data_IF_990698439567
#
_entry.id   IF_990698439567
#
_cell.length_a   1.000
_cell.length_b   1.000
_cell.length_c   1.000
_cell.angle_alpha   90.00
_cell.angle_beta   90.00
_cell.angle_gamma   90.00
#
_symmetry.space_group_name_H-M   'P 1'
#
loop_
_entity.id
_entity.type
_entity.pdbx_description
1 polymer ?
#
# COMPACT_ATOMS: atom_id res chain seq x y z
N UNK A 1 12.18 20.25 -0.87
CA UNK A 1 12.97 19.29 0.28
C UNK A 1 13.21 17.69 -1.30
N UNK A 2 13.56 16.86 -1.20
CA UNK A 2 13.83 15.81 -2.09
C UNK A 2 13.56 14.68 -0.88
N UNK A 3 12.45 13.59 -0.68
CA UNK A 3 12.59 12.50 -0.20
C UNK A 3 12.25 11.25 -0.87
N UNK A 4 13.20 10.20 -0.51
CA UNK A 4 13.11 8.90 -1.28
C UNK A 4 11.62 8.16 -0.32
N UNK A 5 11.58 7.29 -1.29
CA UNK A 5 9.84 6.76 -0.69
C UNK A 5 9.68 5.21 -1.44
N UNK A 6 9.50 4.69 -0.51
CA UNK A 6 8.57 3.12 -0.90
C UNK A 6 7.50 3.09 0.02
N UNK A 7 6.28 3.06 -0.68
CA UNK A 7 5.16 2.91 -0.20
C UNK A 7 4.04 1.65 -0.26
N UNK A 8 4.63 0.76 -0.97
CA UNK A 8 3.93 -0.26 -0.99
C UNK A 8 5.04 -1.56 -0.63
N UNK A 9 4.77 -1.92 0.66
CA UNK A 9 5.55 -2.79 1.50
C UNK A 9 4.55 -3.98 2.31
N UNK A 10 4.79 -5.05 2.15
CA UNK A 10 3.88 -6.25 2.88
C UNK A 10 4.82 -6.79 4.16
N UNK A 11 4.22 -7.00 5.40
CA UNK A 11 4.69 -7.45 6.42
C UNK A 11 4.28 -9.12 6.61
N UNK A 12 4.62 -9.26 7.65
CA UNK A 12 4.74 -10.67 8.45
C UNK A 12 2.63 -10.77 8.11
N UNK A 13 2.21 -9.84 8.32
CA UNK A 13 0.59 -9.80 8.45
C UNK A 13 -0.25 -10.07 7.39
N UNK A 14 1.09 -10.31 6.02
CA UNK A 14 0.20 -10.49 4.76
C UNK A 14 0.53 -12.16 4.93
N UNK A 15 -0.43 -12.92 4.45
CA UNK A 15 0.17 -14.51 3.77
C UNK A 15 0.70 -14.67 2.90
N UNK A 16 1.29 -13.90 1.84
CA UNK A 16 2.50 -13.94 1.11
C UNK A 16 3.48 -13.51 1.76
N UNK A 17 3.82 -12.29 2.61
CA UNK A 17 4.83 -12.12 3.23
C UNK A 17 5.73 -12.79 3.75
N UNK A 18 7.47 -12.92 3.60
CA UNK A 18 7.87 -13.63 4.85
C UNK A 18 7.84 -13.31 5.69
N UNK A 19 7.72 -14.26 6.78
CA UNK A 19 8.06 -13.98 8.21
C UNK A 19 8.79 -13.16 8.87
N UNK A 20 10.21 -12.85 7.94
CA UNK A 20 10.75 -11.80 8.65
C UNK A 20 10.86 -10.48 8.12
N UNK A 21 9.62 -10.26 7.64
CA UNK A 21 8.91 -8.67 7.41
C UNK A 21 8.27 -8.20 8.67
N UNK A 22 9.19 -8.55 9.82
CA UNK A 22 8.65 -7.99 11.01
C UNK A 22 8.64 -6.46 10.96
N UNK A 23 7.98 -5.57 11.71
CA UNK A 23 8.04 -4.42 12.38
C UNK A 23 9.23 -3.69 12.48
N UNK A 24 10.11 -4.53 12.95
CA UNK A 24 11.42 -3.89 12.99
C UNK A 24 12.24 -4.35 11.84
N UNK A 25 12.47 -5.52 11.54
CA UNK A 25 13.04 -5.67 10.33
C UNK A 25 12.32 -4.85 9.23
N UNK A 26 11.43 -4.35 9.15
CA UNK A 26 11.30 -3.45 7.69
C UNK A 26 11.81 -2.29 8.06
N UNK A 27 11.71 -1.49 9.43
CA UNK A 27 12.16 -0.21 9.50
C UNK A 27 13.11 -0.07 9.85
N UNK A 28 14.54 -0.94 10.29
CA UNK A 28 15.59 -1.18 10.11
C UNK A 28 16.16 -1.42 8.72
N UNK A 29 15.47 -2.06 7.50
CA UNK A 29 15.93 -2.40 6.02
C UNK A 29 15.28 -1.05 5.82
N UNK A 30 14.54 -0.27 5.74
CA UNK A 30 13.98 0.99 5.02
C UNK A 30 14.93 2.10 5.69
N UNK A 31 15.90 1.96 6.84
CA UNK A 31 17.01 2.71 7.37
C UNK A 31 18.30 2.87 6.60
N UNK A 32 18.77 1.20 6.99
CA UNK A 32 19.93 0.76 5.60
C UNK A 32 20.06 1.58 4.16
N UNK A 33 18.22 1.50 3.55
CA UNK A 33 18.13 1.71 2.33
C UNK A 33 18.42 2.84 1.73
N UNK A 34 18.16 4.40 3.30
CA UNK A 34 18.36 5.18 3.17
C UNK A 34 16.60 6.04 2.73
N UNK A 35 15.53 5.26 3.42
CA UNK A 35 14.09 5.54 2.46
C UNK A 35 13.94 6.75 3.74
N UNK A 36 13.33 7.76 3.11
CA UNK A 36 13.01 8.94 4.31
C UNK A 36 11.28 8.50 4.35
N UNK A 37 10.49 7.50 3.22
CA UNK A 37 8.96 8.03 3.70
C UNK A 37 8.66 6.17 3.14
N UNK A 38 8.14 5.73 4.21
CA UNK A 38 7.85 4.28 4.03
C UNK A 38 6.15 3.89 3.92
N UNK A 39 5.48 2.81 3.31
CA UNK A 39 4.27 2.49 4.01
C UNK A 39 3.83 0.95 4.00
N UNK A 40 3.64 0.65 5.17
CA UNK A 40 3.30 -1.04 5.54
C UNK A 40 1.82 -0.98 4.83
N UNK A 41 1.43 -1.62 4.25
CA UNK A 41 -0.05 -2.14 3.29
C UNK A 41 -0.26 -3.23 3.15
N UNK A 42 -0.48 -3.81 4.06
CA UNK A 42 -0.57 -5.33 4.13
C UNK A 42 -2.23 -5.27 3.36
N UNK A 43 -2.31 -6.73 2.44
CA UNK A 43 -3.79 -7.19 2.32
C UNK A 43 -4.86 -7.05 3.47
N UNK A 44 -5.67 -5.81 3.27
CA UNK A 44 -7.53 -5.90 3.46
C UNK A 44 -6.99 -6.21 5.27
N UNK A 45 -5.89 -6.16 5.62
CA UNK A 45 -5.79 -5.62 7.48
C UNK A 45 -4.95 -4.76 7.59
N UNK A 46 -4.49 -4.26 8.86
CA UNK A 46 -3.18 -2.93 8.95
C UNK A 46 -2.92 -3.18 10.48
N UNK A 47 -2.69 -4.15 11.24
CA UNK A 47 -2.49 -4.44 12.30
C UNK A 47 -1.08 -3.90 12.59
N UNK A 48 -0.07 -4.53 11.83
CA UNK A 48 1.39 -4.13 11.63
C UNK A 48 1.83 -2.48 11.64
N UNK A 49 0.93 -1.73 11.28
CA UNK A 49 1.51 -0.50 10.77
C UNK A 49 1.46 0.48 11.60
N UNK A 50 0.86 0.44 12.81
CA UNK A 50 1.11 1.21 14.38
C UNK A 50 2.15 0.48 15.16
N UNK A 51 3.21 -0.51 15.26
CA UNK A 51 4.60 -0.73 15.56
C UNK A 51 5.25 -0.56 14.94
N UNK A 52 5.06 -0.06 13.32
CA UNK A 52 6.02 0.19 12.45
C UNK A 52 6.43 1.63 12.51
N UNK A 53 5.37 2.49 12.70
CA UNK A 53 4.87 4.23 12.80
C UNK A 53 5.66 4.61 14.19
N UNK A 54 5.79 3.68 14.88
CA UNK A 54 6.45 3.76 16.83
C UNK A 54 8.19 3.67 16.63
N UNK A 55 8.36 1.94 15.52
CA UNK A 55 9.73 2.29 15.49
C UNK A 55 10.14 3.26 14.33
N UNK A 56 10.09 3.53 13.47
CA UNK A 56 10.12 4.71 12.21
C UNK A 56 10.66 6.52 12.96
N UNK A 57 9.86 6.38 13.75
CA UNK A 57 9.85 7.82 14.32
C UNK A 57 10.98 7.95 14.86
N UNK A 58 11.91 7.02 15.66
CA UNK A 58 13.27 7.27 16.04
C UNK A 58 14.33 6.85 15.48
N UNK A 59 14.07 6.74 13.90
CA UNK A 59 15.12 6.89 13.09
C UNK A 59 14.62 7.78 12.17
N UNK A 60 13.95 8.46 12.38
CA UNK A 60 13.36 10.09 11.95
C UNK A 60 12.52 9.44 9.75
N UNK A 61 12.01 7.90 10.11
CA UNK A 61 11.24 7.95 8.46
C UNK A 61 10.11 7.92 8.76
N UNK A 62 9.49 8.71 8.25
CA UNK A 62 7.91 9.38 7.70
C UNK A 62 7.45 7.86 7.36
N UNK A 63 6.39 7.45 8.46
CA UNK A 63 5.76 6.29 7.82
C UNK A 63 4.15 6.67 7.52
N UNK A 64 3.51 6.64 6.18
CA UNK A 64 2.13 6.80 5.82
C UNK A 64 1.23 5.78 6.23
N UNK A 65 0.08 6.15 7.18
CA UNK A 65 -0.88 4.72 7.55
C UNK A 65 -1.36 4.06 6.46
N UNK A 66 -1.01 2.83 5.85
CA UNK A 66 -2.02 2.55 4.44
C UNK A 66 -2.01 1.01 4.64
N UNK A 67 -2.89 0.46 4.03
CA UNK A 67 -3.40 -0.28 3.73
C UNK A 67 -3.59 -0.87 1.98
N UNK A 68 -3.46 -2.01 1.37
CA UNK A 68 -3.51 -2.59 0.47
C UNK A 68 -4.90 -3.44 0.17
N UNK A 69 -5.95 -2.71 -0.85
CA UNK A 69 -7.16 -3.52 -0.61
C UNK A 69 -7.63 -4.20 -2.07
N UNK A 70 -8.08 -5.52 -1.77
CA UNK A 70 -8.30 -6.22 -2.79
C UNK A 70 -10.12 -5.98 -3.26
N UNK A 71 -10.56 -4.98 -4.48
CA UNK A 71 -11.92 -4.73 -4.40
C UNK A 71 -12.67 -6.19 -4.78
N UNK A 72 -13.58 -5.83 -5.04
CA UNK A 72 -14.52 -6.99 -5.48
C UNK A 72 -14.51 -7.35 -6.94
N UNK A 73 -13.84 -6.40 -7.56
CA UNK A 73 -13.32 -7.07 -8.96
C UNK A 73 -12.34 -7.44 -9.13
N UNK A 74 -11.28 -7.82 -7.73
CA UNK A 74 -9.93 -8.39 -7.65
C UNK A 74 -8.78 -7.40 -8.08
N UNK A 75 -9.48 -5.85 -8.30
CA UNK A 75 -8.23 -5.31 -8.54
C UNK A 75 -7.76 -4.59 -6.73
N UNK A 76 -6.51 -4.24 -6.99
CA UNK A 76 -6.00 -4.17 -5.64
C UNK A 76 -5.94 -2.63 -5.79
N UNK A 77 -5.67 -1.67 -4.88
CA UNK A 77 -5.73 -0.46 -4.39
C UNK A 77 -5.15 -0.03 -3.44
N UNK A 78 -3.87 0.95 -3.12
CA UNK A 78 -3.14 1.71 -2.10
C UNK A 78 -4.34 2.35 -1.52
N UNK A 79 -4.77 2.29 -0.46
CA UNK A 79 -5.59 3.47 0.60
C UNK A 79 -4.64 3.91 1.57
N UNK A 80 -4.54 5.29 1.71
CA UNK A 80 -3.68 5.45 2.63
C UNK A 80 -4.76 6.70 3.41
N UNK A 81 -4.30 7.20 4.76
CA UNK A 81 -4.41 7.75 5.66
C UNK A 81 -3.81 8.07 6.43
N UNK A 82 -4.36 9.80 7.03
CA UNK A 82 -3.69 10.67 7.61
C UNK A 82 -2.88 10.11 9.11
N UNK A 83 -4.01 9.35 9.89
CA UNK A 83 -4.12 9.42 11.11
C UNK A 83 -4.00 7.82 11.12
N UNK A 84 -3.76 6.85 12.14
CA UNK A 84 -3.41 5.55 12.33
C UNK A 84 -5.49 5.26 12.90
N UNK A 85 -5.78 6.14 13.20
CA UNK A 85 -7.53 6.21 13.78
C UNK A 85 -8.54 6.01 12.30
N UNK A 86 -8.12 6.45 11.47
CA UNK A 86 -8.75 6.98 10.20
C UNK A 86 -8.59 5.28 9.35
N UNK A 87 -7.48 4.88 9.78
CA UNK A 87 -7.20 3.58 8.83
C UNK A 87 -7.40 2.66 9.62
N UNK A 88 -7.60 2.48 10.82
CA UNK A 88 -8.37 1.34 11.70
C UNK A 88 -9.97 1.29 10.90
N UNK A 89 -10.32 2.61 11.66
CA UNK A 89 -11.70 2.79 11.14
C UNK A 89 -12.65 2.19 9.74
N UNK A 90 -11.47 2.44 8.68
CA UNK A 90 -11.82 1.64 7.40
C UNK A 90 -11.13 0.76 7.08
N UNK A 91 -10.21 -0.21 7.79
CA UNK A 91 -9.54 -1.40 7.51
C UNK A 91 -10.73 -2.68 8.42
N UNK A 92 -11.50 -2.02 9.39
CA UNK A 92 -12.39 -2.62 9.86
C UNK A 92 -13.52 -2.79 9.04
N UNK A 93 -14.07 -2.02 7.88
CA UNK A 93 -14.83 -2.18 7.37
C UNK A 93 -14.83 -2.84 6.44
N UNK A 94 -13.16 -3.03 5.72
CA UNK A 94 -12.58 -3.84 4.58
C UNK A 94 -12.63 -5.26 5.16
N UNK A 95 -12.15 -5.65 6.66
CA UNK A 95 -12.11 -6.76 6.69
C UNK A 95 -13.67 -7.75 7.55
N UNK A 96 -14.51 -7.13 7.91
CA UNK A 96 -15.19 -7.59 8.08
C UNK A 96 -16.46 -7.71 6.64
N UNK A 97 -16.08 -7.16 5.62
CA UNK A 97 -16.36 -8.10 4.36
C UNK A 97 -15.82 -9.00 3.58
N UNK A 98 -14.94 -9.00 3.87
CA UNK A 98 -14.09 -10.31 3.63
C UNK A 98 -15.02 -11.81 4.01
N UNK A 99 -15.23 -12.95 2.72
CA UNK A 99 -15.82 -13.69 3.50
C UNK A 99 -14.82 -15.11 4.32
N UNK A 100 -15.66 -15.52 5.29
CA UNK A 100 -15.41 -15.82 6.72
C UNK A 100 -14.86 -17.55 5.76
N UNK A 101 -13.71 -17.24 5.45
CA UNK A 101 -12.58 -18.49 5.22
C UNK A 101 -11.22 -18.17 5.63
N UNK A 102 -11.02 -19.25 6.53
CA UNK A 102 -10.05 -19.25 7.00
C UNK A 102 -8.82 -19.58 6.48
N UNK A 103 -7.56 -18.80 7.07
CA UNK A 103 -6.64 -19.09 5.78
C UNK A 103 -5.94 -20.93 6.35
N UNK A 104 -5.05 -21.03 4.95
CA UNK A 104 -4.46 -22.28 5.26
C UNK A 104 -2.74 -22.03 5.38
N UNK A 105 -2.82 -21.74 6.64
CA UNK A 105 -1.06 -21.39 6.73
C UNK A 105 0.02 -22.30 5.81
N UNK A 106 -0.16 -23.63 5.83
CA UNK A 106 0.02 -24.76 4.41
C UNK A 106 0.43 -23.95 3.27
N UNK A 107 -0.34 -23.49 2.84
CA UNK A 107 -0.76 -22.93 1.62
C UNK A 107 -0.23 -21.79 1.23
N UNK A 108 -0.70 -20.60 1.95
CA UNK A 108 -0.52 -18.84 1.54
C UNK A 108 0.41 -18.60 2.69
N UNK A 109 0.44 -18.72 3.88
CA UNK A 109 1.77 -18.58 4.76
C UNK A 109 0.95 -17.88 5.78
N UNK A 110 1.55 -17.70 7.14
CA UNK A 110 1.04 -17.29 8.01
C UNK A 110 0.79 -15.96 8.17
N UNK A 111 -0.17 -15.07 9.12
CA UNK A 111 -0.57 -13.95 8.33
C UNK A 111 -0.51 -13.46 10.65
N UNK A 112 0.69 -12.75 10.88
CA UNK A 112 1.09 -12.74 11.82
C UNK A 112 1.25 -11.31 12.33
N UNK A 113 0.56 -10.88 13.61
CA UNK A 113 0.24 -9.47 14.00
C UNK A 113 1.39 -9.70 15.45
N UNK A 114 2.20 -8.33 15.38
CA UNK A 114 3.90 -8.36 15.87
C UNK A 114 3.80 -7.43 16.37
N UNK A 115 4.72 -7.08 17.81
CA UNK A 115 4.67 -5.94 18.38
C UNK A 115 5.85 -4.94 18.08
N UNK A 116 6.05 -3.72 18.30
CA UNK A 116 7.93 -3.14 17.95
C UNK A 116 8.61 -4.06 18.71
N UNK A 117 8.72 -4.89 19.32
CA UNK A 117 9.37 -5.68 19.68
C UNK A 117 9.85 -7.03 18.92
N UNK A 118 9.55 -6.74 18.35
CA UNK A 118 8.71 -8.24 17.30
C UNK A 118 8.47 -9.53 17.94
N UNK A 119 7.60 -9.21 18.97
CA UNK A 119 7.07 -10.68 19.46
C UNK A 119 5.48 -10.95 18.64
N UNK A 120 5.07 -11.96 18.33
CA UNK A 120 4.10 -12.37 18.27
C UNK A 120 2.81 -12.13 19.07
N UNK A 121 2.11 -11.42 18.82
CA UNK A 121 0.69 -10.97 19.43
C UNK A 121 -0.49 -11.65 19.67
N UNK A 122 -0.51 -12.27 18.08
CA UNK A 122 -1.47 -13.15 17.65
C UNK A 122 -1.17 -13.29 15.73
N UNK A 123 -2.27 -14.04 15.70
CA UNK A 123 -2.85 -14.45 14.05
C UNK A 123 -4.11 -13.89 13.52
N UNK A 124 -4.18 -13.11 12.48
CA UNK A 124 -5.43 -13.06 11.67
C UNK A 124 -5.85 -14.32 11.46
N UNK A 125 -7.48 -14.93 11.46
CA UNK A 125 -7.74 -16.21 11.35
C UNK A 125 -8.39 -16.11 10.10
N UNK A 126 -8.99 -15.14 9.62
CA UNK A 126 -9.62 -15.15 8.00
C UNK A 126 -8.61 -15.18 6.80
N UNK A 127 -8.56 -15.65 5.53
CA UNK A 127 -7.68 -15.60 4.43
C UNK A 127 -7.82 -13.86 4.26
N UNK A 128 -6.96 -13.22 4.27
CA UNK A 128 -6.41 -11.83 4.05
C UNK A 128 -6.29 -11.46 2.09
N UNK A 129 -6.03 -12.22 1.53
CA UNK A 129 -6.13 -12.29 0.06
C UNK A 129 -7.48 -12.21 -0.87
N UNK A 130 -8.28 -12.61 0.32
CA UNK A 130 -9.58 -12.20 -0.46
C UNK A 130 -10.23 -11.00 -0.85
N UNK A 131 -10.91 -11.57 -1.91
CA UNK A 131 -11.71 -9.94 -2.31
C UNK A 131 -12.76 -9.46 -1.67
N UNK A 132 -12.66 -8.26 -0.66
CA UNK A 132 -13.64 -7.53 -0.33
C UNK A 132 -15.04 -7.67 -1.25
N UNK A 133 -16.38 -7.26 -0.24
CA UNK A 133 -17.73 -6.96 -1.17
C UNK A 133 -17.78 -5.60 -1.71
N UNK A 134 -16.83 -4.61 -1.52
CA UNK A 134 -16.39 -3.37 -2.02
C UNK A 134 -16.07 -3.14 -3.44
N UNK A 135 -16.97 -2.69 -4.19
CA UNK A 135 -16.51 -2.69 -5.69
C UNK A 135 -15.28 -1.13 -5.55
N UNK A 136 -14.70 -0.84 -6.70
CA UNK A 136 -13.40 0.01 -6.73
C UNK A 136 -14.17 1.43 -6.35
N UNK A 137 -15.20 1.96 -6.75
CA UNK A 137 -16.25 3.05 -6.66
C UNK A 137 -16.33 2.90 -4.99
N UNK A 138 -16.90 1.90 -4.50
CA UNK A 138 -17.28 2.12 -3.44
C UNK A 138 -16.53 2.24 -2.09
N UNK A 139 -15.09 1.65 -2.38
CA UNK A 139 -13.87 1.89 -1.75
C UNK A 139 -13.46 3.18 -1.73
N UNK A 140 -13.46 3.73 -2.89
CA UNK A 140 -12.58 5.11 -3.67
C UNK A 140 -13.99 6.14 -2.53
N UNK A 141 -14.79 5.89 -2.53
CA UNK A 141 -15.97 6.81 -1.42
C UNK A 141 -16.06 7.11 0.42
N UNK A 142 -15.44 5.76 0.87
CA UNK A 142 -15.44 5.06 1.57
C UNK A 142 -13.83 5.95 2.07
N UNK A 143 -12.51 5.83 1.39
CA UNK A 143 -11.73 6.56 1.54
C UNK A 143 -11.84 8.08 1.58
N UNK A 144 -12.05 8.79 0.21
CA UNK A 144 -12.59 10.27 0.42
C UNK A 144 -13.18 10.62 1.70
N UNK A 145 -14.32 9.79 2.34
CA UNK A 145 -15.19 10.23 3.29
C UNK A 145 -14.17 10.06 4.23
N UNK A 146 -13.28 9.76 4.69
CA UNK A 146 -12.32 9.51 5.89
C UNK A 146 -11.01 10.55 5.37
N UNK A 147 -11.16 11.88 4.30
CA UNK A 147 -10.14 12.41 3.90
C UNK A 147 -8.79 11.47 3.70
N UNK A 148 -8.63 10.23 3.17
CA UNK A 148 -7.89 9.26 2.67
C UNK A 148 -7.23 9.74 1.09
N UNK A 149 -6.95 8.63 0.46
CA UNK A 149 -5.96 8.81 -0.51
C UNK A 149 -6.08 7.53 -1.17
N UNK A 150 -6.25 7.68 -1.96
CA UNK A 150 -6.82 5.97 -3.14
C UNK A 150 -5.53 6.53 -4.05
N UNK A 151 -4.83 5.24 -4.37
CA UNK A 151 -3.78 5.21 -5.68
C UNK A 151 -4.50 3.81 -5.91
N UNK A 152 -4.43 3.94 -7.40
CA UNK A 152 -4.53 2.31 -8.01
C UNK A 152 -2.94 1.65 -7.76
N UNK A 153 -3.13 0.10 -7.36
CA UNK A 153 -1.46 -0.54 -6.92
C UNK A 153 -1.13 -0.64 -8.60
N UNK A 154 -0.04 -0.98 -9.00
CA UNK A 154 0.27 -1.96 -10.04
C UNK A 154 -0.28 -1.71 -11.17
N UNK A 155 -0.40 -0.77 -11.76
CA UNK A 155 -1.61 -1.15 -12.81
C UNK A 155 -1.49 -1.37 -13.81
N UNK A 156 -0.47 -1.89 -14.03
CA UNK A 156 -0.23 -2.89 -15.61
C UNK A 156 0.16 -4.53 -15.07
N UNK A 157 0.18 -4.84 -14.53
CA UNK A 157 0.09 -6.30 -13.74
C UNK A 157 -0.73 -6.80 -14.75
N UNK A 158 -0.52 -8.20 -15.01
CA UNK A 158 -1.88 -9.41 -15.45
C UNK A 158 -2.69 -10.06 -15.01
N UNK A 159 -2.75 -9.66 -13.35
CA UNK A 159 -3.93 -10.30 -12.31
C UNK A 159 -3.50 -8.74 -11.67
N UNK A 160 -4.51 -8.53 -10.24
CA UNK A 160 -4.90 -7.55 -9.16
C UNK A 160 -4.95 -6.39 -9.92
N UNK A 161 -4.59 -6.07 -10.98
CA UNK A 161 -4.76 -4.51 -11.39
C UNK A 161 -5.60 -3.89 -11.80
N UNK A 162 -5.90 -2.38 -12.19
CA UNK A 162 -6.98 -2.05 -13.26
C UNK A 162 -6.55 -2.74 -14.78
N UNK A 163 -5.50 -2.61 -15.68
CA UNK A 163 -5.17 -3.06 -16.61
C UNK A 163 -5.66 -3.99 -16.66
N UNK A 164 -5.02 -4.94 -16.53
CA UNK A 164 -4.80 -6.48 -16.48
C UNK A 164 -6.48 -7.39 -16.20
N UNK A 165 -7.42 -6.44 -15.45
CA UNK A 165 -8.34 -7.23 -14.59
C UNK A 165 -9.49 -6.54 -15.71
N UNK A 166 -9.27 -5.02 -16.07
CA UNK A 166 -10.81 -3.96 -17.02
C UNK A 166 -10.08 -3.97 -18.10
N UNK A 167 -8.88 -3.56 -17.91
CA UNK A 167 -8.70 -2.95 -19.74
C UNK A 167 -8.19 -1.62 -19.87
N UNK A 168 -8.62 -0.75 -18.62
CA UNK A 168 -9.03 0.78 -18.62
C UNK A 168 -8.56 0.94 -17.10
N UNK A 169 -8.26 2.81 -17.13
CA UNK A 169 -8.72 3.12 -15.56
C UNK A 169 -9.69 4.31 -15.78
N UNK A 170 -10.84 3.43 -15.05
CA UNK A 170 -11.99 4.08 -15.37
C UNK A 170 -11.59 5.87 -14.83
N UNK A 171 -12.31 6.64 -15.73
CA UNK A 171 -12.19 8.51 -15.79
C UNK A 171 -12.59 8.84 -14.48
N UNK A 172 -14.24 8.05 -14.27
CA UNK A 172 -14.72 8.67 -12.64
C UNK A 172 -13.93 8.14 -11.28
N UNK A 173 -12.63 7.37 -11.66
CA UNK A 173 -11.50 7.21 -10.50
C UNK A 173 -11.37 8.59 -9.83
N UNK A 174 -11.14 9.54 -10.78
CA UNK A 174 -10.83 10.70 -10.70
C UNK A 174 -8.94 11.22 -9.90
N UNK A 175 -8.59 9.97 -10.32
CA UNK A 175 -7.09 10.06 -9.14
C UNK A 175 -6.23 10.69 -9.86
N UNK A 176 -4.83 11.41 -9.36
CA UNK A 176 -4.24 12.18 -10.07
C UNK A 176 -2.38 11.39 -10.11
N UNK A 177 -2.77 9.71 -9.38
CA UNK A 177 -1.48 9.17 -9.34
C UNK A 177 -1.76 7.63 -9.29
N UNK A 178 -1.09 7.03 -9.93
CA UNK A 178 -0.82 5.82 -9.90
C UNK A 178 0.45 5.16 -9.88
N UNK A 179 0.26 3.61 -9.10
CA UNK A 179 1.38 2.76 -9.13
C UNK A 179 1.57 1.98 -10.36
N UNK A 180 3.00 1.73 -10.85
CA UNK A 180 3.41 0.87 -12.08
C UNK A 180 4.09 0.02 -11.42
N UNK A 181 4.23 -1.38 -11.89
CA UNK A 181 4.87 -2.77 -11.28
C UNK A 181 6.51 -2.27 -11.78
N UNK A 182 7.16 -2.93 -11.17
CA UNK A 182 8.61 -3.12 -11.02
C UNK A 182 9.29 -3.32 -12.58
N UNK A 183 8.38 -4.02 -13.16
CA UNK A 183 8.75 -4.51 -14.58
C UNK A 183 7.75 -3.94 -15.84
N UNK A 184 7.21 -2.92 -15.17
CA UNK A 184 6.27 -2.27 -16.20
C UNK A 184 6.76 -2.20 -17.57
N UNK A 185 6.03 -2.87 -18.62
CA UNK A 185 5.99 -2.33 -20.05
C UNK A 185 5.65 -0.73 -20.74
N UNK A 186 6.74 0.18 -20.47
CA UNK A 186 6.40 1.26 -20.90
C UNK A 186 5.70 1.55 -22.45
N UNK A 187 5.82 0.94 -23.34
CA UNK A 187 5.70 1.24 -24.84
C UNK A 187 4.03 0.56 -24.56
N UNK A 188 3.53 -0.31 -23.82
CA UNK A 188 2.25 -0.73 -23.71
C UNK A 188 1.61 0.15 -23.06
N UNK A 189 2.38 0.51 -21.62
CA UNK A 189 1.13 1.06 -20.77
C UNK A 189 1.01 2.69 -21.64
N UNK A 190 1.64 3.34 -22.84
CA UNK A 190 1.79 4.61 -23.68
C UNK A 190 0.33 4.07 -24.39
N UNK A 191 -0.08 2.82 -24.21
CA UNK A 191 -1.19 2.57 -25.78
C UNK A 191 -2.58 2.19 -25.05
N UNK A 192 -2.36 2.13 -23.67
CA UNK A 192 -3.34 1.57 -22.82
C UNK A 192 -4.10 2.68 -21.91
N UNK A 193 -3.11 3.66 -21.69
CA UNK A 193 -3.27 4.69 -20.68
C UNK A 193 -3.11 6.37 -21.77
N UNK A 194 -3.63 7.42 -21.30
CA UNK A 194 -3.17 8.94 -21.35
C UNK A 194 -1.89 9.17 -20.18
N UNK A 195 -0.77 8.82 -20.53
CA UNK A 195 0.54 9.24 -19.52
C UNK A 195 0.12 11.00 -18.77
N UNK A 196 -0.23 11.83 -19.75
CA UNK A 196 -0.54 13.08 -19.34
C UNK A 196 -1.33 13.39 -18.37
N UNK A 197 -2.34 12.48 -18.10
CA UNK A 197 -3.68 12.36 -17.01
C UNK A 197 -2.77 12.20 -15.67
N UNK A 198 -1.76 11.43 -15.67
CA UNK A 198 -1.22 10.72 -14.22
C UNK A 198 0.36 10.79 -13.84
N UNK A 199 0.64 11.14 -12.56
CA UNK A 199 1.95 11.00 -12.00
C UNK A 199 1.72 9.34 -11.87
N UNK A 200 3.60 9.04 -12.26
CA UNK A 200 3.78 7.54 -12.07
C UNK A 200 4.67 7.09 -11.30
N UNK A 201 4.01 6.33 -9.89
CA UNK A 201 5.30 6.30 -8.84
C UNK A 201 5.44 4.65 -9.02
N UNK A 202 6.91 4.48 -8.50
CA UNK A 202 6.93 2.82 -8.56
C UNK A 202 7.35 2.43 -6.98
N UNK A 203 6.62 1.35 -6.42
CA UNK A 203 6.78 0.85 -5.14
C UNK A 203 7.44 -0.41 -5.41
N UNK A 204 8.07 -0.39 -4.26
CA UNK A 204 8.70 -2.48 -4.33
C UNK A 204 7.36 -3.24 -4.72
N UNK A 205 6.25 -3.23 -3.53
CA UNK A 205 5.24 -4.03 -3.66
C UNK A 205 6.27 -5.28 -2.58
N UNK A 206 6.92 -5.42 -1.94
CA UNK A 206 7.91 -6.16 -1.07
C UNK A 206 7.48 -7.14 -0.41
N UNK A 207 7.54 -8.10 -0.30
CA UNK A 207 7.09 -9.56 0.13
C UNK A 207 8.42 -9.95 1.13
N UNK A 208 9.96 -9.76 0.64
CA UNK A 208 10.64 -9.94 1.60
C UNK A 208 11.82 -8.83 1.71
N UNK A 209 12.51 -8.52 2.90
CA UNK A 209 12.95 -7.73 2.86
C UNK A 209 14.03 -7.16 1.96
N UNK A 210 14.67 -8.09 1.21
CA UNK A 210 16.07 -8.01 -0.12
C UNK A 210 15.37 -6.78 -1.04
N UNK A 211 13.78 -7.18 -1.20
CA UNK A 211 13.41 -6.51 -2.42
C UNK A 211 12.30 -5.42 -1.98
N UNK A 212 12.75 -4.55 -0.64
CA UNK A 212 12.21 -3.08 -0.30
C UNK A 212 13.07 -2.46 -0.98
N UNK A 213 12.63 -1.33 -1.91
CA UNK A 213 13.20 -0.51 -2.57
C UNK A 213 14.37 0.23 -1.99
N UNK A 214 15.85 0.61 -2.83
CA UNK A 214 16.79 1.33 -2.49
C UNK A 214 16.29 2.99 -2.71
N UNK A 215 16.92 3.66 -2.09
CA UNK A 215 16.70 5.27 -2.62
C UNK A 215 16.53 5.71 -4.13
N UNK A 216 16.06 5.43 -4.56
CA UNK A 216 15.66 5.26 -6.07
C UNK A 216 14.66 6.37 -6.61
N UNK A 217 13.68 6.67 -5.80
CA UNK A 217 12.19 6.67 -6.29
C UNK A 217 12.08 8.13 -4.97
N UNK A 218 11.94 9.52 -6.02
CA UNK A 218 11.92 10.46 -4.87
C UNK A 218 10.38 11.30 -5.10
N UNK A 219 10.06 12.02 -4.27
CA UNK A 219 9.21 13.57 -4.42
C UNK A 219 9.57 14.61 -3.87
N UNK A 220 9.37 15.39 -4.43
CA UNK A 220 9.70 16.72 -4.08
C UNK A 220 8.16 17.84 -3.35
N UNK A 221 8.68 17.95 -2.08
CA UNK A 221 7.56 18.46 -1.36
C UNK A 221 8.42 19.60 -0.19
N UNK A 222 7.58 20.55 0.48
CA UNK A 222 8.35 21.55 1.34
C UNK A 222 8.60 20.92 2.47
N UNK A 223 7.59 19.72 3.05
CA UNK A 223 7.79 19.25 4.12
C UNK A 223 7.57 17.72 3.97
N UNK A 224 8.37 17.32 5.45
CA UNK A 224 8.66 15.95 5.40
C UNK A 224 7.41 15.59 6.32
N UNK A 225 5.83 15.52 5.96
CA UNK A 225 4.74 15.50 6.15
C UNK A 225 3.94 14.89 5.86
N UNK A 226 2.72 13.94 6.42
CA UNK A 226 1.48 13.22 5.63
C UNK A 226 0.91 14.36 4.86
N UNK A 227 0.56 15.60 5.57
CA UNK A 227 -0.57 16.18 4.29
C UNK A 227 0.43 17.32 3.54
N UNK A 228 1.86 17.18 3.66
CA UNK A 228 2.68 17.65 2.04
C UNK A 228 2.31 16.53 0.99
N UNK A 229 3.06 15.49 1.51
CA UNK A 229 2.66 14.14 1.03
C UNK A 229 0.99 13.96 0.06
N UNK A 230 0.56 14.27 0.40
CA UNK A 230 -1.38 13.61 0.00
C UNK A 230 -1.27 15.00 -1.00
N UNK A 231 -0.59 15.76 -0.27
CA UNK A 231 -1.04 17.61 -1.07
C UNK A 231 -0.63 17.00 -3.25
N UNK A 232 0.88 16.55 -2.68
CA UNK A 232 1.29 16.56 -4.25
C UNK A 232 0.98 15.25 -5.12
N UNK A 233 0.17 13.82 -3.87
CA UNK A 233 -0.20 13.40 -4.83
C UNK A 233 -1.41 13.23 -5.28
N UNK A 234 -2.28 14.13 -4.94
CA UNK A 234 -3.24 14.61 -5.19
C UNK A 234 -3.58 15.26 -6.19
N UNK A 235 -2.66 15.94 -6.65
CA UNK A 235 -1.77 17.07 -7.53
C UNK A 235 -1.40 16.36 -9.17
N UNK A 236 -1.70 16.95 -10.54
CA UNK A 236 -0.89 16.89 -11.38
C UNK A 236 0.32 17.42 -11.38
N UNK A 237 1.59 16.63 -11.36
CA UNK A 237 3.09 17.44 -11.57
C UNK A 237 3.45 17.78 -12.44
N UNK A 238 3.82 19.33 -12.19
CA UNK A 238 4.46 20.41 -13.55
C UNK A 238 2.88 20.74 -14.00
N UNK A 239 1.88 21.09 -13.16
CA UNK A 239 1.10 21.97 -13.48
C UNK A 239 1.19 23.11 -12.33
#
# INVERSE_FOLDING_TARGET
>A
MKLSFDMHIHSALSPCGDNEMTPNNIVNMAFLKGLDIIAVTDHNKALNVEPVIKLARKKGILVIPGIEVTTKEEVHVLCYFKTIKELYKFENKVYKSLPDIKNNEKVFGEQLVLTSEDEIKGKVDKLLLNSSKYKLDEIKSIVLDNNGLLIPAHVDKKAYSLLGVLGFIPDNLGVKTIEISKNCDFDLLEKLIDKGKYNIIKNSDAHYLKDINEAENYLYTDNRDIESIFHILRKKWGM
#
